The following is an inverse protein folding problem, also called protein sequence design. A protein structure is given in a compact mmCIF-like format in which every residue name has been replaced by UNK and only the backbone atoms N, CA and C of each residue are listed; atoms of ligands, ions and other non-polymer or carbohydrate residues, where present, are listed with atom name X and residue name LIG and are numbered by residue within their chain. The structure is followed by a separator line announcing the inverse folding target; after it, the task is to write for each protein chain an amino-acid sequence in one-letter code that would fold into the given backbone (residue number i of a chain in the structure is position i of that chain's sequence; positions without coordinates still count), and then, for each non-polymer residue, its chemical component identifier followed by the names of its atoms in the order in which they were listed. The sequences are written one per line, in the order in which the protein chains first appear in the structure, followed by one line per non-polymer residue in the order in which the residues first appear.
data_IF_098338371984
#
_entry.id   IF_098338371984
#
_cell.length_a   1.000
_cell.length_b   1.000
_cell.length_c   1.000
_cell.angle_alpha   90.00
_cell.angle_beta   90.00
_cell.angle_gamma   90.00
#
_symmetry.space_group_name_H-M   'P 1'
#
loop_
_entity.id
_entity.type
_entity.pdbx_description
1 polymer ?
#
# COMPACT_ATOMS: atom_id res chain seq x y z
N UNK A 1 -0.95 -6.48 -14.26
CA UNK A 1 -0.73 -5.06 -13.66
C UNK A 1 -1.35 -4.09 -15.21
N UNK A 2 -0.76 -4.49 -16.06
CA UNK A 2 -1.20 -3.27 -17.32
C UNK A 2 -2.67 -3.25 -17.67
N UNK A 3 -3.43 -4.45 -17.47
CA UNK A 3 -5.00 -5.05 -18.02
C UNK A 3 -5.63 -3.96 -16.68
N UNK A 4 -4.75 -4.09 -15.41
CA UNK A 4 -5.57 -3.53 -14.75
C UNK A 4 -5.59 -2.02 -14.88
N UNK A 5 -4.86 -1.29 -15.14
CA UNK A 5 -4.80 0.10 -15.61
C UNK A 5 -5.51 0.47 -16.78
N UNK A 6 -6.21 -0.78 -17.76
CA UNK A 6 -6.43 -0.49 -18.93
C UNK A 6 -7.85 -0.36 -18.31
N UNK A 7 -8.85 -1.34 -17.31
CA UNK A 7 -10.24 -1.30 -16.86
C UNK A 7 -10.23 -0.10 -16.34
N UNK A 8 -9.27 0.61 -15.48
CA UNK A 8 -9.45 2.06 -14.77
C UNK A 8 -9.15 3.05 -16.21
N UNK A 9 -8.56 3.15 -17.09
CA UNK A 9 -8.68 4.30 -17.72
C UNK A 9 -9.65 4.29 -18.73
N UNK A 10 -10.07 3.09 -19.09
CA UNK A 10 -11.55 2.73 -20.22
C UNK A 10 -12.93 3.09 -19.56
N UNK A 11 -12.78 3.03 -18.48
CA UNK A 11 -13.53 3.95 -17.05
C UNK A 11 -13.86 5.20 -16.66
N UNK A 12 -12.63 5.96 -17.57
CA UNK A 12 -12.29 7.58 -17.21
C UNK A 12 -11.87 7.85 -15.74
N UNK A 13 -11.31 6.73 -15.07
CA UNK A 13 -10.32 6.94 -14.10
C UNK A 13 -9.07 6.69 -14.30
N UNK A 14 -8.42 7.55 -13.92
CA UNK A 14 -6.97 8.08 -13.99
C UNK A 14 -6.45 6.88 -12.99
N UNK A 15 -5.59 5.79 -13.33
CA UNK A 15 -4.66 4.90 -12.04
C UNK A 15 -3.43 4.96 -12.55
N UNK A 16 -2.57 5.17 -11.41
CA UNK A 16 -1.46 4.85 -11.63
C UNK A 16 -0.66 4.01 -10.02
N UNK A 17 -0.18 3.27 -10.77
CA UNK A 17 1.18 1.91 -10.22
C UNK A 17 1.64 2.30 -9.55
N UNK A 18 2.26 2.35 -8.15
CA UNK A 18 3.33 2.66 -7.63
C UNK A 18 4.17 1.67 -7.03
N UNK A 19 5.72 1.68 -7.12
CA UNK A 19 6.39 0.87 -6.05
C UNK A 19 6.58 1.35 -4.93
N UNK A 20 6.93 0.26 -3.88
CA UNK A 20 7.55 0.81 -2.25
C UNK A 20 8.15 2.00 -2.47
N UNK A 21 8.90 2.37 -3.44
CA UNK A 21 10.20 3.64 -2.88
C UNK A 21 9.60 4.96 -3.21
N UNK A 22 8.03 4.87 -4.36
CA UNK A 22 8.11 5.61 -5.05
C UNK A 22 6.43 6.15 -3.77
N UNK A 23 6.31 5.14 -3.12
CA UNK A 23 5.18 5.31 -2.13
C UNK A 23 5.45 5.84 -0.54
N UNK A 24 7.28 5.51 -0.58
CA UNK A 24 7.58 5.82 0.56
C UNK A 24 8.38 6.97 0.30
N UNK A 25 8.50 7.65 -0.94
CA UNK A 25 8.97 8.99 -0.88
C UNK A 25 7.57 10.07 -0.76
N UNK A 26 6.10 9.69 -0.18
CA UNK A 26 5.40 10.49 0.44
C UNK A 26 5.58 10.85 1.68
N UNK A 27 6.37 10.04 2.25
CA UNK A 27 6.77 10.30 4.10
C UNK A 27 8.16 10.90 4.19
N UNK A 28 8.15 11.51 3.24
CA UNK A 28 9.66 12.32 3.39
C UNK A 28 9.49 13.31 4.43
N UNK A 29 10.48 13.20 4.82
CA UNK A 29 10.46 14.48 6.09
C UNK A 29 8.92 14.61 7.35
N UNK A 30 8.58 13.21 7.50
CA UNK A 30 7.46 12.47 8.19
C UNK A 30 8.22 11.58 9.22
N UNK A 31 7.84 11.38 10.62
CA UNK A 31 8.27 10.68 11.56
C UNK A 31 7.16 9.25 11.30
N UNK A 32 8.12 8.40 10.64
CA UNK A 32 7.35 7.25 10.01
C UNK A 32 7.37 5.92 11.50
N UNK A 33 5.60 5.87 11.84
CA UNK A 33 5.40 4.68 12.82
C UNK A 33 5.81 3.56 12.48
N UNK A 34 5.92 2.76 12.78
CA UNK A 34 6.06 1.28 13.24
C UNK A 34 5.23 0.41 12.97
N UNK A 35 5.38 -0.45 11.71
CA UNK A 35 6.37 -1.16 11.21
C UNK A 35 7.17 -0.40 10.05
N UNK A 36 6.44 0.71 9.57
CA UNK A 36 6.42 1.58 8.42
C UNK A 36 5.37 1.47 7.19
N UNK A 37 5.99 1.40 6.34
CA UNK A 37 5.91 1.04 5.10
C UNK A 37 5.57 -0.48 4.33
N UNK A 38 3.96 -1.10 4.56
CA UNK A 38 4.00 -2.45 4.97
C UNK A 38 2.91 -2.94 3.61
N UNK A 39 2.55 -4.13 3.54
CA UNK A 39 1.18 -4.19 2.84
C UNK A 39 0.12 -4.20 3.76
N UNK A 40 -1.00 -4.25 3.58
CA UNK A 40 -2.10 -3.90 4.62
C UNK A 40 -2.30 -4.93 5.59
N UNK A 41 -2.01 -5.85 5.25
CA UNK A 41 -2.52 -7.28 6.35
C UNK A 41 -1.51 -7.29 7.32
N UNK A 42 -0.26 -6.67 6.52
CA UNK A 42 0.46 -6.70 7.65
C UNK A 42 0.71 -5.42 8.78
N UNK A 43 -0.41 -4.65 8.38
CA UNK A 43 -0.03 -3.53 9.02
C UNK A 43 -0.61 -3.35 10.63
N UNK A 44 -0.32 -3.62 11.68
CA UNK A 44 -0.87 -3.80 12.86
C UNK A 44 -2.03 -4.52 12.98
N UNK A 45 -2.28 -5.81 12.02
CA UNK A 45 -3.60 -6.29 12.34
C UNK A 45 -4.01 -6.51 13.69
N UNK A 46 -5.44 -6.43 13.96
CA UNK A 46 -5.57 -7.09 15.22
C UNK A 46 -5.71 -8.65 15.40
N UNK A 47 -5.68 -8.65 16.83
CA UNK A 47 -4.90 -10.57 16.93
C UNK A 47 -5.65 -11.34 16.27
N UNK A 48 -7.35 -11.61 16.25
CA UNK A 48 -8.23 -12.03 15.29
C UNK A 48 -8.60 -11.72 13.82
N UNK A 49 -7.29 -10.80 13.56
CA UNK A 49 -7.40 -10.71 12.26
C UNK A 49 -6.50 -10.87 11.11
N UNK A 50 -5.70 -11.80 11.69
CA UNK A 50 -4.43 -12.55 10.90
C UNK A 50 -5.00 -13.19 9.61
N UNK A 51 -4.56 -12.42 8.45
CA UNK A 51 -4.69 -13.76 7.11
C UNK A 51 -3.80 -14.22 6.86
N UNK A 52 -3.57 -15.83 7.49
CA UNK A 52 -1.94 -16.31 7.42
C UNK A 52 -2.01 -16.63 5.90
N UNK A 53 -3.37 -16.66 5.39
CA UNK A 53 -2.91 -17.22 3.37
C UNK A 53 -2.49 -16.13 2.71
N UNK A 54 -2.91 -15.00 3.09
CA UNK A 54 -2.76 -13.76 2.11
C UNK A 54 -1.58 -13.78 1.76
N UNK A 55 -1.26 -14.13 0.18
CA UNK A 55 0.48 -13.98 -0.37
C UNK A 55 0.16 -12.33 -1.41
N UNK A 56 1.88 -12.00 -1.06
CA UNK A 56 2.31 -11.09 -1.33
C UNK A 56 1.83 -10.65 -2.35
N UNK A 57 2.01 -11.69 -3.87
CA UNK A 57 1.63 -11.59 -4.85
C UNK A 57 -0.08 -11.33 -4.74
N UNK A 58 -1.06 -11.51 -3.70
CA UNK A 58 -2.15 -11.18 -4.57
C UNK A 58 -2.60 -9.23 -3.47
N UNK A 59 -1.68 -8.38 -3.31
CA UNK A 59 -1.96 -7.54 -2.87
C UNK A 59 -1.02 -6.82 -3.90
N UNK A 60 -1.76 -5.15 -3.96
CA UNK A 60 -1.82 -4.80 -5.15
C UNK A 60 -1.61 -3.15 -4.42
N UNK A 61 -1.07 -2.70 -2.79
CA UNK A 61 -1.95 -1.78 -1.91
C UNK A 61 -0.20 -1.83 -1.00
N UNK A 62 0.11 -0.54 -0.39
CA UNK A 62 0.86 0.05 0.32
C UNK A 62 0.03 0.27 1.39
N UNK A 63 0.35 0.34 2.99
CA UNK A 63 -0.05 1.13 3.76
C UNK A 63 1.07 1.55 4.98
N UNK A 64 0.79 2.65 5.56
CA UNK A 64 1.98 3.41 6.32
C UNK A 64 1.44 4.55 6.91
N UNK A 65 2.07 5.07 8.40
CA UNK A 65 1.17 6.25 9.02
C UNK A 65 2.62 6.82 9.55
N UNK A 66 2.23 7.88 9.07
CA UNK A 66 3.50 9.44 10.00
C UNK A 66 2.73 10.09 10.86
N UNK A 67 3.48 10.83 11.49
CA UNK A 67 3.22 11.88 12.36
C UNK A 67 3.94 12.99 11.70
N UNK A 68 3.15 14.17 11.72
CA UNK A 68 4.14 15.66 11.26
C UNK A 68 4.67 15.53 12.63
N UNK A 69 6.52 16.27 12.28
CA UNK A 69 6.93 17.19 13.81
C UNK A 69 5.63 17.66 14.17
#
# INVERSE_FOLDING_TARGET
MAEVIGVYEESGISFTTRSRSEVAGFFEGLELIEPGLSEPHHWKPDPDERPEDIRSAEISMWAGVARTP
#
